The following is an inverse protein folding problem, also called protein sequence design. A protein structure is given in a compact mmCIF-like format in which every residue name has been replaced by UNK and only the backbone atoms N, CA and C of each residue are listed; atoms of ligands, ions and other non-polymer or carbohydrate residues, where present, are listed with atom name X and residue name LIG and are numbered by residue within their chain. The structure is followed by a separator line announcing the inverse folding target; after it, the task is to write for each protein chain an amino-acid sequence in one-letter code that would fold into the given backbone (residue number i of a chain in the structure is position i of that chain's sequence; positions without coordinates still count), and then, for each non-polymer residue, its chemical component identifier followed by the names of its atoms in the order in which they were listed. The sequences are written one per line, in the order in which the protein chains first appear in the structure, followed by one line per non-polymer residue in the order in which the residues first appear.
data_IF_882799432211
#
_entry.id   IF_882799432211
#
_cell.length_a   1.000
_cell.length_b   1.000
_cell.length_c   1.000
_cell.angle_alpha   90.00
_cell.angle_beta   90.00
_cell.angle_gamma   90.00
#
_symmetry.space_group_name_H-M   'P 1'
#
loop_
_entity.id
_entity.type
_entity.pdbx_description
1 polymer ?
#
# COMPACT_ATOMS: atom_id res chain seq x y z
N UNK A 1 -34.21 -50.44 -40.51
CA UNK A 1 -35.26 -50.00 -40.89
C UNK A 1 -35.09 -48.38 -40.19
N UNK A 2 -34.63 -47.20 -40.66
CA UNK A 2 -35.03 -46.78 -41.71
C UNK A 2 -36.43 -45.72 -41.99
N UNK A 3 -36.99 -44.64 -41.44
CA UNK A 3 -36.65 -43.46 -41.54
C UNK A 3 -37.29 -42.41 -41.24
N UNK A 4 -37.24 -41.14 -41.10
CA UNK A 4 -36.71 -40.17 -42.26
C UNK A 4 -36.06 -39.22 -41.31
N UNK A 5 -35.73 -38.07 -42.20
CA UNK A 5 -35.07 -36.63 -42.17
C UNK A 5 -36.38 -35.78 -41.86
N UNK A 6 -36.03 -34.79 -41.12
CA UNK A 6 -35.96 -33.12 -42.15
C UNK A 6 -35.73 -32.19 -40.43
N UNK A 7 -34.33 -31.09 -40.79
CA UNK A 7 -34.68 -30.26 -40.48
C UNK A 7 -34.69 -29.47 -41.58
N UNK A 8 -34.36 -27.63 -41.46
CA UNK A 8 -34.33 -26.14 -42.13
C UNK A 8 -35.68 -25.67 -42.22
N UNK A 9 -35.83 -24.26 -43.17
CA UNK A 9 -34.64 -23.73 -43.85
C UNK A 9 -34.31 -22.38 -42.93
N UNK A 10 -33.05 -21.60 -42.39
CA UNK A 10 -32.47 -21.02 -43.64
C UNK A 10 -33.06 -19.25 -44.51
N UNK A 11 -32.28 -18.60 -44.19
CA UNK A 11 -32.19 -17.50 -44.81
C UNK A 11 -30.69 -16.99 -44.24
N UNK A 12 -29.46 -17.14 -45.24
CA UNK A 12 -29.55 -16.47 -46.23
C UNK A 12 -28.68 -15.07 -46.28
N UNK A 13 -26.94 -15.55 -46.81
CA UNK A 13 -26.59 -14.14 -46.76
C UNK A 13 -25.86 -13.24 -48.67
N UNK A 14 -26.21 -11.99 -48.40
CA UNK A 14 -24.91 -11.59 -49.27
C UNK A 14 -23.71 -10.88 -48.11
N UNK A 15 -22.29 -11.02 -47.95
CA UNK A 15 -21.45 -10.94 -48.41
C UNK A 15 -21.15 -9.88 -49.58
N UNK A 16 -20.19 -9.00 -49.21
CA UNK A 16 -19.63 -7.70 -49.89
C UNK A 16 -18.42 -7.79 -49.83
N UNK A 17 -17.03 -8.76 -50.33
CA UNK A 17 -15.88 -7.76 -50.40
C UNK A 17 -15.75 -6.98 -51.71
N UNK A 18 -15.19 -6.18 -51.80
CA UNK A 18 -14.80 -5.07 -52.66
C UNK A 18 -13.13 -4.89 -52.52
N UNK A 19 -11.97 -5.79 -53.14
CA UNK A 19 -11.13 -4.81 -53.22
C UNK A 19 -10.60 -4.52 -54.23
N UNK A 20 -9.66 -3.50 -54.44
CA UNK A 20 -8.83 -2.48 -55.49
C UNK A 20 -9.72 -1.40 -55.89
N UNK A 21 -7.98 -0.40 -55.92
CA UNK A 21 -7.92 1.05 -56.73
C UNK A 21 -6.61 1.63 -56.00
N UNK A 22 -5.66 1.14 -56.46
CA UNK A 22 -4.40 1.80 -56.34
C UNK A 22 -3.92 2.63 -57.55
N UNK A 23 -4.27 4.48 -57.42
CA UNK A 23 -3.65 5.04 -58.03
C UNK A 23 -2.54 6.27 -57.32
N UNK A 24 -2.02 6.84 -57.86
CA UNK A 24 -0.49 7.04 -57.49
C UNK A 24 -0.31 8.66 -57.61
N UNK A 25 -1.02 9.73 -56.81
CA UNK A 25 -0.65 11.05 -57.28
C UNK A 25 0.49 11.68 -56.07
N UNK A 26 1.17 11.73 -56.61
CA UNK A 26 2.13 12.79 -55.17
C UNK A 26 2.24 14.20 -55.92
N UNK A 27 2.03 14.72 -54.78
CA UNK A 27 2.76 16.32 -54.77
C UNK A 27 3.60 16.95 -53.79
N UNK A 28 4.33 17.67 -53.85
CA UNK A 28 4.94 18.21 -52.59
C UNK A 28 5.14 19.86 -52.07
N UNK A 29 4.81 19.75 -50.89
CA UNK A 29 4.90 21.50 -50.42
C UNK A 29 5.47 21.11 -49.29
N UNK A 30 6.62 21.89 -49.42
CA UNK A 30 7.59 22.14 -47.92
C UNK A 30 6.92 23.09 -47.15
N UNK A 31 6.88 23.19 -45.81
CA UNK A 31 6.44 23.83 -44.55
C UNK A 31 7.40 23.95 -43.67
N UNK A 32 8.04 24.38 -43.07
CA UNK A 32 9.15 24.43 -42.10
C UNK A 32 7.96 24.72 -41.08
N UNK A 33 7.55 24.33 -39.96
CA UNK A 33 6.96 24.29 -38.41
C UNK A 33 8.13 24.04 -37.14
N UNK A 34 8.61 24.89 -36.37
CA UNK A 34 9.45 24.15 -35.77
C UNK A 34 8.75 23.27 -34.28
N UNK A 35 8.03 22.51 -34.51
CA UNK A 35 7.97 21.86 -33.48
C UNK A 35 8.98 21.38 -32.43
N UNK A 36 9.90 21.96 -31.81
CA UNK A 36 10.76 21.41 -30.92
C UNK A 36 10.11 21.04 -30.06
N UNK A 37 8.98 19.89 -29.81
CA UNK A 37 8.69 18.59 -28.56
C UNK A 37 9.59 17.60 -28.36
N UNK A 38 10.72 18.18 -27.52
CA UNK A 38 11.13 17.20 -27.12
C UNK A 38 10.76 15.74 -26.35
N UNK A 39 10.25 14.85 -27.00
CA UNK A 39 9.30 14.01 -26.38
C UNK A 39 10.08 13.16 -25.28
N UNK A 40 9.27 13.75 -24.20
CA UNK A 40 10.20 13.26 -22.64
C UNK A 40 9.10 11.83 -22.93
N UNK A 41 10.27 11.00 -23.37
CA UNK A 41 9.90 9.28 -23.08
C UNK A 41 9.43 8.93 -21.36
N UNK A 42 8.77 8.69 -21.34
CA UNK A 42 8.56 8.25 -20.28
C UNK A 42 9.47 7.77 -18.97
N UNK A 43 10.11 7.77 -18.22
CA UNK A 43 11.38 7.39 -17.74
C UNK A 43 10.64 5.95 -16.96
N UNK A 44 10.96 4.98 -17.31
CA UNK A 44 10.44 4.12 -17.17
C UNK A 44 11.02 3.09 -15.42
N UNK A 45 10.06 3.07 -15.18
CA UNK A 45 9.91 2.99 -13.25
C UNK A 45 10.88 1.75 -13.33
N UNK A 46 12.22 2.42 -12.78
CA UNK A 46 13.51 1.14 -12.25
C UNK A 46 12.82 0.30 -11.16
N UNK A 47 12.50 -0.93 -11.72
CA UNK A 47 12.38 -1.89 -11.12
C UNK A 47 13.36 -2.36 -9.92
N UNK A 48 13.19 -2.07 -8.67
CA UNK A 48 13.87 -2.61 -7.42
C UNK A 48 14.10 -3.62 -7.36
N UNK A 49 15.20 -4.72 -7.34
CA UNK A 49 15.01 -6.57 -7.17
C UNK A 49 14.97 -6.52 -5.53
N UNK A 50 14.46 -7.30 -5.10
CA UNK A 50 14.20 -8.12 -3.89
C UNK A 50 15.46 -8.06 -2.94
N UNK A 51 16.50 -8.39 -3.77
CA UNK A 51 17.96 -8.27 -3.77
C UNK A 51 18.73 -7.27 -3.45
N UNK A 52 18.02 -6.00 -3.67
CA UNK A 52 18.32 -4.36 -3.74
C UNK A 52 18.19 -4.25 -2.38
N UNK A 53 16.62 -4.54 -1.96
CA UNK A 53 15.88 -4.02 -0.55
C UNK A 53 17.12 -4.56 0.45
N UNK A 54 17.07 -6.16 0.37
CA UNK A 54 17.81 -6.88 1.66
C UNK A 54 19.37 -5.90 1.53
N UNK A 55 19.70 -5.28 0.73
CA UNK A 55 21.46 -4.89 0.76
C UNK A 55 21.50 -3.30 1.12
N UNK A 56 20.21 -3.26 1.60
CA UNK A 56 20.02 -1.60 1.85
C UNK A 56 20.27 -1.47 3.34
N UNK A 57 20.99 -0.38 4.07
CA UNK A 57 21.11 -0.19 5.12
C UNK A 57 19.79 -0.63 6.20
N UNK A 58 19.97 -0.92 7.61
CA UNK A 58 19.18 -1.46 8.53
C UNK A 58 18.89 0.14 9.64
N UNK A 59 17.51 0.39 9.56
CA UNK A 59 17.29 1.46 10.31
C UNK A 59 15.98 0.83 11.37
N UNK A 60 16.37 1.16 12.60
CA UNK A 60 15.31 0.49 13.54
C UNK A 60 13.96 1.91 13.65
N UNK A 61 12.79 1.01 14.09
CA UNK A 61 11.76 2.22 14.05
C UNK A 61 11.50 1.39 15.57
N UNK A 62 10.56 2.52 16.05
CA UNK A 62 10.50 2.46 17.97
C UNK A 62 9.15 2.64 17.62
N UNK A 63 8.67 1.62 18.25
CA UNK A 63 7.07 1.66 18.27
C UNK A 63 6.90 2.33 20.38
N UNK A 64 5.68 2.44 20.61
CA UNK A 64 5.77 2.62 22.29
C UNK A 64 5.11 1.34 22.42
N UNK A 65 6.05 1.80 24.15
CA UNK A 65 5.62 1.00 25.40
C UNK A 65 6.53 0.65 26.20
N UNK A 66 6.89 0.21 28.05
CA UNK A 66 7.44 -0.18 28.33
C UNK A 66 8.90 -0.93 27.98
N UNK A 67 8.94 -2.09 27.01
CA UNK A 67 9.70 -2.68 26.58
C UNK A 67 10.71 -1.32 25.24
N UNK A 68 10.24 -0.52 25.27
CA UNK A 68 10.65 0.01 23.73
C UNK A 68 10.50 -0.70 22.73
N UNK A 69 10.22 -1.42 22.31
CA UNK A 69 10.26 -2.84 21.58
C UNK A 69 10.62 -1.50 19.86
N UNK A 70 11.95 -2.48 19.56
CA UNK A 70 12.03 -2.19 17.77
C UNK A 70 12.40 -2.89 17.03
N UNK A 71 11.44 -2.35 16.13
CA UNK A 71 12.10 -2.88 14.67
C UNK A 71 12.49 -2.82 13.79
N UNK A 72 13.74 -3.51 13.20
CA UNK A 72 14.67 -3.48 12.09
C UNK A 72 14.19 -3.61 11.15
N UNK A 73 14.55 -2.79 10.40
CA UNK A 73 13.79 -2.75 8.88
C UNK A 73 14.86 -2.37 7.45
N UNK A 74 14.94 -2.51 6.48
CA UNK A 74 15.86 -1.97 5.56
C UNK A 74 15.19 -1.02 4.91
N UNK A 75 16.37 0.03 4.84
CA UNK A 75 16.08 1.44 4.35
C UNK A 75 15.38 1.87 3.29
N UNK A 76 15.49 0.64 2.03
CA UNK A 76 15.24 0.68 0.44
C UNK A 76 13.32 0.64 0.32
N UNK A 77 13.22 -0.11 2.33
CA UNK A 77 11.54 -0.48 2.32
C UNK A 77 11.23 0.74 3.01
N UNK A 78 12.04 1.13 4.04
CA UNK A 78 11.21 2.05 5.23
C UNK A 78 10.43 3.60 4.22
N UNK A 79 11.48 3.32 2.94
CA UNK A 79 11.40 4.80 2.24
C UNK A 79 10.46 4.66 1.20
N UNK A 80 9.39 3.31 1.29
CA UNK A 80 8.33 3.60 0.08
C UNK A 80 7.56 4.72 1.10
N UNK A 81 7.18 4.86 2.59
CA UNK A 81 6.37 5.61 2.98
C UNK A 81 7.04 6.78 2.73
N UNK A 82 6.21 7.54 2.49
CA UNK A 82 6.60 9.55 2.08
C UNK A 82 7.21 10.04 3.56
N UNK A 83 6.25 9.88 4.76
CA UNK A 83 6.58 10.12 6.19
C UNK A 83 7.62 9.49 7.22
N UNK A 84 7.90 7.85 6.49
CA UNK A 84 9.11 7.61 7.15
C UNK A 84 10.31 8.27 6.70
N UNK A 85 10.28 8.56 4.71
CA UNK A 85 11.31 9.00 4.16
C UNK A 85 11.56 10.49 4.78
N UNK A 86 10.37 11.27 4.62
CA UNK A 86 10.64 12.32 4.95
C UNK A 86 11.27 12.33 6.91
N UNK A 87 11.33 11.80 7.46
CA UNK A 87 11.90 11.43 8.57
C UNK A 87 13.68 10.90 8.80
N UNK A 88 13.72 10.18 7.95
CA UNK A 88 14.89 9.58 7.72
C UNK A 88 15.45 10.90 6.64
N UNK A 89 15.12 11.63 5.94
CA UNK A 89 16.30 12.74 5.64
C UNK A 89 16.33 13.79 6.31
N UNK A 90 15.07 14.25 7.19
CA UNK A 90 15.49 15.21 8.68
C UNK A 90 17.18 14.15 9.35
N UNK A 91 16.58 12.92 9.72
CA UNK A 91 18.05 12.65 10.43
C UNK A 91 19.05 12.39 9.92
N UNK A 92 19.03 12.32 8.61
CA UNK A 92 20.41 12.41 7.76
C UNK A 92 20.85 13.93 7.67
N UNK A 93 19.89 14.78 7.48
CA UNK A 93 20.22 16.37 7.74
C UNK A 93 20.94 16.92 8.68
N UNK A 94 20.52 16.31 10.00
CA UNK A 94 20.78 16.73 11.19
C UNK A 94 22.06 16.02 11.45
N UNK A 95 22.59 14.69 11.14
CA UNK A 95 23.90 14.14 11.38
C UNK A 95 24.72 14.77 10.23
N UNK A 96 24.38 15.25 9.09
CA UNK A 96 25.50 16.35 8.21
C UNK A 96 25.74 17.76 8.75
N UNK A 97 24.85 17.75 9.18
CA UNK A 97 24.86 19.52 10.19
C UNK A 97 25.70 19.28 11.12
N UNK A 98 25.78 18.40 11.84
CA UNK A 98 26.67 18.10 13.58
C UNK A 98 28.13 17.98 12.81
N UNK A 99 28.33 17.10 12.25
CA UNK A 99 29.61 16.26 11.29
C UNK A 99 30.35 18.01 11.15
N UNK A 100 29.25 18.37 9.97
CA UNK A 100 30.34 19.78 9.14
C UNK A 100 30.36 20.60 10.37
N UNK A 101 29.71 21.01 11.73
CA UNK A 101 29.51 22.02 12.58
C UNK A 101 31.13 21.40 13.44
N UNK A 102 31.35 20.47 13.51
CA UNK A 102 32.15 19.91 14.71
C UNK A 102 33.97 19.34 14.06
N UNK A 103 34.77 20.21 13.88
CA UNK A 103 35.89 19.83 13.41
C UNK A 103 36.44 19.16 14.46
N UNK A 104 36.47 18.75 15.36
CA UNK A 104 37.36 18.73 16.47
C UNK A 104 37.07 17.79 17.85
N UNK A 105 36.07 17.14 17.82
CA UNK A 105 35.57 16.09 18.92
C UNK A 105 35.51 14.88 18.41
N UNK A 106 35.46 13.98 18.82
CA UNK A 106 35.58 12.37 18.44
C UNK A 106 35.15 11.50 17.47
N UNK A 107 35.45 11.02 16.56
CA UNK A 107 34.98 10.20 15.85
C UNK A 107 34.50 8.98 16.12
N UNK A 108 34.51 8.87 17.47
CA UNK A 108 33.98 7.20 18.09
C UNK A 108 32.41 7.29 18.18
N UNK A 109 31.86 8.40 18.14
CA UNK A 109 30.56 7.97 18.43
C UNK A 109 29.40 8.54 17.22
N UNK A 110 29.69 8.62 16.04
CA UNK A 110 29.52 8.34 14.79
C UNK A 110 28.72 7.47 14.36
N UNK A 111 28.18 6.42 14.94
CA UNK A 111 27.43 5.34 14.65
C UNK A 111 26.13 4.98 15.60
N UNK A 112 25.74 6.37 16.03
CA UNK A 112 24.69 6.08 16.50
C UNK A 112 23.44 5.59 15.57
N UNK A 113 22.32 4.35 15.97
CA UNK A 113 21.63 4.02 15.05
C UNK A 113 20.61 5.02 13.86
N UNK A 114 20.23 4.93 12.73
CA UNK A 114 19.39 5.61 12.27
C UNK A 114 18.04 5.41 12.83
N UNK A 115 17.52 5.63 13.92
CA UNK A 115 16.30 5.49 14.80
C UNK A 115 15.41 6.37 14.55
N UNK A 116 14.14 5.83 13.84
CA UNK A 116 12.85 6.44 13.96
C UNK A 116 12.01 6.46 15.16
N UNK A 117 11.79 7.21 15.96
CA UNK A 117 10.79 7.26 16.74
C UNK A 117 9.27 7.41 16.75
N UNK A 118 8.47 6.28 16.97
CA UNK A 118 7.01 6.78 16.79
C UNK A 118 6.22 6.70 18.65
N UNK A 119 6.37 7.25 19.19
CA UNK A 119 5.76 7.42 20.53
C UNK A 119 4.29 6.87 21.35
N UNK A 120 4.05 7.37 19.87
CA UNK A 120 2.38 6.75 19.78
C UNK A 120 1.76 6.09 18.71
N UNK A 121 2.70 4.89 18.71
CA UNK A 121 2.31 3.93 18.04
C UNK A 121 2.37 2.80 18.30
N UNK A 122 1.16 2.00 17.97
CA UNK A 122 0.97 0.30 18.37
C UNK A 122 2.05 -0.60 18.05
N UNK A 123 3.09 -1.37 18.77
CA UNK A 123 3.69 -2.26 18.43
C UNK A 123 3.19 -2.88 17.04
N UNK A 124 2.44 -3.91 17.32
CA UNK A 124 1.84 -4.99 16.33
C UNK A 124 1.50 -4.23 14.94
N UNK A 125 0.27 -3.05 15.36
CA UNK A 125 0.02 -2.52 13.99
C UNK A 125 1.42 -1.68 13.28
N UNK A 126 2.84 -1.31 13.99
CA UNK A 126 4.08 -1.28 13.16
C UNK A 126 4.44 -2.37 12.54
N UNK A 127 4.39 -3.51 13.40
CA UNK A 127 4.65 -5.01 12.32
C UNK A 127 4.08 -5.08 11.42
N UNK A 128 2.65 -4.70 11.23
CA UNK A 128 1.99 -4.71 10.08
C UNK A 128 2.01 -4.11 8.93
N UNK A 129 2.15 -2.68 9.32
CA UNK A 129 2.87 -1.93 8.44
C UNK A 129 4.10 -2.24 7.66
N UNK A 130 5.16 -2.76 8.59
CA UNK A 130 6.51 -3.02 8.10
C UNK A 130 6.33 -4.37 6.78
N UNK A 131 5.07 -5.49 7.31
CA UNK A 131 5.16 -6.27 6.51
C UNK A 131 4.49 -6.29 5.36
N UNK A 132 3.46 -5.09 5.25
CA UNK A 132 3.49 -4.64 4.11
C UNK A 132 4.10 -4.08 3.20
N UNK A 133 5.17 -3.16 3.68
CA UNK A 133 6.14 -2.10 2.89
C UNK A 133 6.85 -3.61 1.96
N UNK A 134 7.15 -4.53 2.96
CA UNK A 134 7.93 -5.89 2.08
C UNK A 134 7.12 -6.41 0.94
N UNK A 135 5.48 -7.08 1.20
CA UNK A 135 5.37 -7.79 0.75
C UNK A 135 3.90 -7.23 -0.09
N UNK A 136 3.28 -5.95 0.49
CA UNK A 136 2.37 -5.78 0.01
C UNK A 136 0.87 -6.16 0.21
N UNK A 137 1.25 -6.81 1.06
CA UNK A 137 0.19 -7.21 2.15
C UNK A 137 0.41 -7.59 3.57
N UNK A 138 -0.21 -7.54 4.50
CA UNK A 138 0.10 -8.14 5.59
C UNK A 138 -1.11 -9.07 6.49
N UNK A 139 -0.51 -9.58 7.43
CA UNK A 139 -1.51 -10.57 8.60
C UNK A 139 -2.15 -10.15 9.27
N UNK A 140 -3.82 -10.87 9.06
CA UNK A 140 -4.15 -12.42 8.31
C UNK A 140 -4.38 -11.91 6.63
N UNK A 141 -4.00 -12.58 5.72
CA UNK A 141 -3.83 -12.16 4.40
C UNK A 141 -5.01 -12.43 4.20
N UNK A 142 -5.69 -12.05 2.37
CA UNK A 142 -6.70 -12.16 1.70
C UNK A 142 -6.08 -13.53 1.23
N UNK A 143 -7.06 -14.77 1.62
CA UNK A 143 -6.90 -16.09 1.12
C UNK A 143 -7.55 -16.33 -0.63
N UNK A 144 -7.50 -14.89 -1.24
CA UNK A 144 -7.54 -14.94 -2.86
C UNK A 144 -8.03 -12.83 -3.20
N UNK A 145 -7.77 -12.56 -4.52
CA UNK A 145 -8.10 -11.69 -4.94
C UNK A 145 -9.71 -11.03 -4.99
N UNK A 146 -10.17 -12.14 -4.69
CA UNK A 146 -11.69 -11.89 -4.95
C UNK A 146 -12.36 -10.86 -3.86
N UNK A 147 -13.67 -10.09 -4.15
CA UNK A 147 -14.23 -9.24 -3.19
C UNK A 147 -14.53 -9.45 -1.99
N UNK A 148 -15.60 -10.90 -1.75
CA UNK A 148 -15.57 -10.77 -0.45
C UNK A 148 -14.91 -12.53 0.28
N UNK A 149 -13.84 -12.73 -0.10
CA UNK A 149 -12.84 -13.88 0.18
C UNK A 149 -12.63 -13.38 1.68
N UNK A 150 -12.83 -14.41 2.86
CA UNK A 150 -12.40 -14.68 4.07
C UNK A 150 -11.15 -14.56 4.22
N UNK A 151 -10.40 -13.81 5.43
CA UNK A 151 -8.90 -13.46 5.64
C UNK A 151 -8.66 -15.07 6.29
N UNK A 152 -7.25 -14.87 6.39
CA UNK A 152 -6.51 -15.86 6.93
C UNK A 152 -6.83 -16.48 8.56
N UNK A 153 -6.67 -17.79 8.48
CA UNK A 153 -6.94 -17.86 10.17
C UNK A 153 -6.13 -17.52 11.17
N UNK A 154 -6.25 -16.49 11.88
CA UNK A 154 -5.04 -16.13 13.00
C UNK A 154 -5.63 -16.96 13.77
N UNK A 155 -3.63 -17.91 14.03
CA UNK A 155 -4.11 -18.41 15.35
C UNK A 155 -3.98 -17.96 16.77
N UNK A 156 -3.36 -16.66 16.82
CA UNK A 156 -2.90 -15.91 17.97
C UNK A 156 -4.47 -15.12 18.64
N UNK A 157 -5.63 -14.62 17.59
CA UNK A 157 -6.72 -14.35 17.91
C UNK A 157 -7.54 -15.28 18.61
N UNK A 158 -8.19 -15.24 19.66
CA UNK A 158 -8.76 -15.90 20.10
C UNK A 158 -10.40 -16.17 19.53
N UNK A 159 -10.71 -17.44 19.64
CA UNK A 159 -12.31 -17.74 19.12
C UNK A 159 -13.16 -16.57 19.57
N UNK A 160 -13.59 -15.74 19.10
CA UNK A 160 -14.51 -14.49 18.97
C UNK A 160 -14.46 -13.89 20.10
N UNK A 161 -13.23 -13.38 20.36
CA UNK A 161 -13.23 -12.06 21.64
C UNK A 161 -14.53 -11.67 21.97
N UNK A 162 -14.68 -11.25 22.91
CA UNK A 162 -15.59 -10.30 23.13
C UNK A 162 -15.18 -8.75 23.71
N UNK A 163 -14.28 -8.81 22.89
CA UNK A 163 -13.29 -7.34 23.17
C UNK A 163 -12.89 -6.73 21.84
N UNK A 164 -13.15 -7.59 20.68
CA UNK A 164 -13.08 -7.21 19.32
C UNK A 164 -11.59 -7.01 19.30
N UNK A 165 -10.83 -7.86 19.64
CA UNK A 165 -9.57 -7.55 19.44
C UNK A 165 -9.54 -7.49 17.80
N UNK A 166 -9.15 -8.16 16.71
CA UNK A 166 -8.96 -8.61 15.38
C UNK A 166 -9.55 -7.49 14.74
N UNK A 167 -11.22 -6.35 15.21
CA UNK A 167 -11.24 -5.40 14.68
C UNK A 167 -10.42 -4.15 14.84
N UNK A 168 -9.86 -3.86 16.07
CA UNK A 168 -8.94 -2.98 16.81
C UNK A 168 -7.28 -3.12 16.04
N UNK A 169 -7.01 -4.23 15.52
CA UNK A 169 -5.93 -4.26 15.14
C UNK A 169 -6.34 -3.92 13.53
N UNK A 170 -7.04 -4.08 12.39
CA UNK A 170 -6.88 -3.62 11.75
C UNK A 170 -7.32 -1.95 11.61
N UNK A 171 -8.27 -1.60 12.49
CA UNK A 171 -8.21 0.13 12.97
C UNK A 171 -7.38 0.90 13.66
N UNK A 172 -6.01 0.03 13.90
CA UNK A 172 -5.25 0.74 14.22
C UNK A 172 -4.11 0.72 13.09
N UNK A 173 -4.28 -0.33 12.14
CA UNK A 173 -3.16 -0.41 11.16
C UNK A 173 -3.80 0.95 9.87
N UNK A 174 -4.95 0.78 9.47
CA UNK A 174 -5.81 1.76 8.98
C UNK A 174 -5.24 3.37 9.40
N UNK A 175 -5.44 3.45 10.78
CA UNK A 175 -5.57 5.15 11.24
C UNK A 175 -3.56 5.25 11.33
N UNK A 176 -2.89 4.20 11.00
CA UNK A 176 -1.58 4.73 11.33
C UNK A 176 -0.75 4.55 9.67
N UNK A 177 -1.77 4.05 9.00
CA UNK A 177 -1.49 3.66 7.42
C UNK A 177 -1.47 5.16 6.83
N UNK A 178 -2.67 5.67 7.41
CA UNK A 178 -2.97 7.66 6.99
C UNK A 178 -2.01 8.37 7.72
N UNK A 179 -1.48 8.21 9.10
CA UNK A 179 -0.64 9.06 9.69
C UNK A 179 1.19 8.61 8.84
N UNK A 180 1.26 7.79 8.04
CA UNK A 180 2.58 7.36 6.90
C UNK A 180 1.55 8.09 5.80
N UNK A 181 1.21 8.29 5.12
CA UNK A 181 0.96 8.24 3.68
C UNK A 181 0.82 6.86 3.16
N UNK A 182 0.46 6.09 3.78
CA UNK A 182 0.30 4.54 2.70
C UNK A 182 -1.47 4.72 2.38
N UNK A 183 -1.94 5.56 1.04
CA UNK A 183 -3.41 5.12 0.97
C UNK A 183 -4.11 3.62 0.65
N UNK A 184 -3.15 3.33 -0.18
CA UNK A 184 -3.11 1.33 -0.59
C UNK A 184 -3.18 0.70 1.12
N UNK A 185 -2.47 0.91 1.74
CA UNK A 185 -2.75 0.04 3.12
C UNK A 185 -3.74 0.71 4.12
N UNK A 186 -4.11 2.01 3.93
CA UNK A 186 -5.12 2.10 4.84
C UNK A 186 -6.62 1.79 3.83
N UNK A 187 -6.74 1.39 2.70
CA UNK A 187 -7.60 0.93 1.87
C UNK A 187 -7.52 -0.10 2.17
N UNK A 188 -7.05 -0.94 1.86
CA UNK A 188 -6.33 -2.66 2.91
C UNK A 188 -7.06 -3.16 3.84
N UNK A 189 -6.37 -1.85 4.90
CA UNK A 189 -6.90 -2.48 6.31
C UNK A 189 -8.37 -2.03 6.26
N UNK A 190 -8.87 -0.85 6.23
CA UNK A 190 -10.54 -0.60 5.85
C UNK A 190 -11.13 -1.76 5.34
N UNK A 191 -10.60 -2.63 4.10
CA UNK A 191 -11.15 -3.67 3.58
C UNK A 191 -11.29 -4.97 4.22
N UNK A 192 -10.26 -4.87 5.00
CA UNK A 192 -9.76 -5.97 5.93
C UNK A 192 -11.16 -6.25 7.64
N UNK A 193 -11.35 -4.79 8.08
CA UNK A 193 -12.43 -4.72 9.16
C UNK A 193 -13.42 -4.56 8.67
N UNK A 194 -14.37 -4.70 7.15
CA UNK A 194 -15.63 -5.63 7.10
C UNK A 194 -15.42 -7.34 6.92
N UNK A 195 -14.56 -7.99 6.64
CA UNK A 195 -14.31 -8.74 6.89
C UNK A 195 -14.18 -9.77 8.04
N UNK A 196 -13.44 -8.96 9.06
CA UNK A 196 -13.29 -9.48 10.22
C UNK A 196 -14.57 -9.61 11.06
N UNK A 197 -14.92 -11.25 11.80
CA UNK A 197 -15.99 -11.51 12.54
C UNK A 197 -16.23 -10.73 13.93
N UNK A 198 -17.17 -9.88 14.06
CA UNK A 198 -17.30 -9.88 15.79
C UNK A 198 -18.40 -9.58 16.57
N UNK A 199 -18.52 -9.17 17.90
CA UNK A 199 -19.57 -8.90 18.42
C UNK A 199 -19.99 -7.92 18.60
N UNK A 200 -21.07 -7.77 19.04
CA UNK A 200 -21.74 -6.12 19.23
C UNK A 200 -20.43 -5.44 20.27
N UNK A 201 -19.98 -5.95 21.55
CA UNK A 201 -19.03 -5.58 22.37
C UNK A 201 -18.03 -4.90 21.83
N UNK A 202 -17.53 -5.83 20.86
CA UNK A 202 -16.25 -5.71 19.77
C UNK A 202 -16.35 -4.27 19.39
N UNK A 203 -17.48 -4.47 18.64
CA UNK A 203 -17.88 -3.56 17.46
C UNK A 203 -17.70 -2.00 18.38
N UNK A 204 -18.45 -1.94 19.45
CA UNK A 204 -18.64 -0.87 20.07
C UNK A 204 -16.87 -0.66 20.93
N UNK A 205 -16.19 -1.31 21.36
CA UNK A 205 -14.90 -0.96 21.33
C UNK A 205 -14.26 -0.19 20.04
N UNK A 206 -14.34 -0.95 19.21
CA UNK A 206 -14.22 -0.56 17.62
C UNK A 206 -14.50 1.27 17.06
N UNK A 207 -15.66 1.20 17.29
CA UNK A 207 -16.46 2.85 17.57
C UNK A 207 -15.41 3.69 18.31
N UNK A 208 -15.91 2.94 19.63
CA UNK A 208 -14.74 4.57 20.31
C UNK A 208 -13.44 4.93 20.31
N UNK A 209 -12.45 3.19 19.84
CA UNK A 209 -11.42 3.22 19.00
C UNK A 209 -11.07 4.62 18.09
N UNK A 210 -12.26 4.36 16.32
CA UNK A 210 -12.47 5.18 15.74
C UNK A 210 -12.50 6.57 15.84
N UNK A 211 -13.36 6.95 16.91
CA UNK A 211 -13.95 8.41 17.22
C UNK A 211 -12.44 9.24 17.81
N UNK A 212 -11.73 8.21 18.82
CA UNK A 212 -10.71 8.51 19.57
C UNK A 212 -9.62 9.00 17.95
N UNK A 213 -8.90 8.29 17.45
CA UNK A 213 -7.72 7.73 16.61
C UNK A 213 -7.83 8.44 15.31
N UNK A 214 -8.86 8.45 14.73
CA UNK A 214 -9.18 9.10 13.70
C UNK A 214 -9.16 10.70 13.10
N UNK A 215 -9.46 11.10 12.00
CA UNK A 215 -9.51 12.38 11.91
C UNK A 215 -10.99 12.55 11.84
N UNK A 216 -12.08 13.71 12.72
CA UNK A 216 -13.10 14.21 12.50
C UNK A 216 -13.91 14.12 11.64
N UNK A 217 -13.13 14.46 10.06
CA UNK A 217 -13.55 14.50 9.09
C UNK A 217 -13.42 13.33 8.31
N UNK A 218 -12.89 12.28 8.99
CA UNK A 218 -12.40 10.72 7.88
C UNK A 218 -13.80 10.34 7.91
N UNK A 219 -15.11 10.00 7.15
CA UNK A 219 -16.07 9.75 6.82
C UNK A 219 -16.10 8.14 6.40
N UNK A 220 -14.65 7.85 5.94
CA UNK A 220 -14.44 6.04 5.46
C UNK A 220 -14.08 5.36 6.27
N UNK A 221 -14.12 5.63 7.56
CA UNK A 221 -14.02 4.83 8.95
C UNK A 221 -15.21 5.29 9.66
N UNK A 222 -15.16 6.41 9.83
CA UNK A 222 -16.38 6.95 10.80
C UNK A 222 -18.21 6.77 10.25
N UNK A 223 -18.10 6.95 9.13
CA UNK A 223 -20.07 6.50 8.58
C UNK A 223 -20.47 5.45 8.45
N UNK A 224 -19.61 3.90 8.26
CA UNK A 224 -20.10 2.96 8.60
C UNK A 224 -20.56 2.97 10.24
N UNK A 225 -19.37 3.19 11.36
CA UNK A 225 -19.51 3.22 12.69
C UNK A 225 -21.20 4.19 13.06
N UNK A 226 -21.14 5.48 12.45
CA UNK A 226 -21.93 6.18 12.68
C UNK A 226 -23.52 5.74 12.32
N UNK A 227 -23.19 4.44 11.41
CA UNK A 227 -24.72 3.55 10.97
C UNK A 227 -25.49 2.50 11.58
N UNK A 228 -24.22 2.14 12.63
CA UNK A 228 -24.46 1.37 13.58
C UNK A 228 -25.50 1.57 14.96
#
# INVERSE_FOLDING_TARGET
MVESEQPMPIEDTPTADVEMGEEVAADAGAGEEETGMTELEPEQPKLMLFADLIKSSIIEVVGSGESKTTYSAHEAVIVKSPEFASRLRALRLEVYVRQNSMRSFARTDLRQPRQITFPDCDIDAMGSVIEYLYTGEYFPKKTSSARDVPLEKDPHQPVPGDDGAGLLDHARVCTLAERLGLPELKSLAHSKIHRTASTAKGELAYARFVYKESNPDDQTIRKPVAAF
#
